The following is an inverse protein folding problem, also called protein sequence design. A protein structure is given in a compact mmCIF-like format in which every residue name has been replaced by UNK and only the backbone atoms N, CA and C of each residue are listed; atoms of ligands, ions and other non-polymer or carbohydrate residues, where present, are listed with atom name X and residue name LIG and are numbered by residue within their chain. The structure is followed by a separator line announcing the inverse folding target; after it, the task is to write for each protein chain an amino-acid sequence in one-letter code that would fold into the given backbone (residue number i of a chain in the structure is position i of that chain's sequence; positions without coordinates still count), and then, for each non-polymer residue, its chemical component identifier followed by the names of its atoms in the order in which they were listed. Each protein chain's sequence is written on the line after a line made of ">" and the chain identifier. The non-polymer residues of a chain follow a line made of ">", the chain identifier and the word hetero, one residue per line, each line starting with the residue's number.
data_IF_672923075646
#
_entry.id   IF_672923075646
#
_cell.length_a   1.000
_cell.length_b   1.000
_cell.length_c   1.000
_cell.angle_alpha   90.00
_cell.angle_beta   90.00
_cell.angle_gamma   90.00
#
_symmetry.space_group_name_H-M   'P 1'
#
loop_
_entity.id
_entity.type
_entity.pdbx_description
1 polymer ?
#
# COMPACT_ATOMS: atom_id res chain seq x y z
N UNK A 1 23.70 -2.84 7.09
CA UNK A 1 22.67 -2.37 7.96
C UNK A 1 21.64 -3.69 7.42
N UNK A 2 20.90 -4.35 8.33
CA UNK A 2 19.75 -5.06 8.38
C UNK A 2 18.17 -4.63 8.62
N UNK A 3 17.32 -4.59 7.81
CA UNK A 3 16.28 -4.68 7.34
C UNK A 3 15.57 -5.35 7.54
N UNK A 4 13.96 -5.45 8.30
CA UNK A 4 12.80 -6.17 8.33
C UNK A 4 12.02 -6.48 7.39
N UNK A 5 11.61 -6.92 6.29
CA UNK A 5 11.11 -6.97 4.97
C UNK A 5 9.51 -7.44 5.06
N UNK A 6 7.96 -7.12 5.36
CA UNK A 6 7.09 -7.74 5.06
C UNK A 6 7.05 -8.27 3.78
N UNK A 7 6.52 -9.53 3.22
CA UNK A 7 6.29 -10.25 2.29
C UNK A 7 4.62 -9.76 1.99
N UNK A 8 3.76 -9.59 0.53
CA UNK A 8 3.01 -9.70 0.83
C UNK A 8 2.59 -11.88 0.56
N UNK A 9 2.65 -12.57 1.10
CA UNK A 9 2.74 -13.66 1.49
C UNK A 9 1.96 -14.13 2.60
N UNK A 10 1.55 -15.47 3.16
CA UNK A 10 0.60 -16.38 4.39
C UNK A 10 1.96 -16.01 5.59
N UNK A 11 2.86 -15.55 5.42
CA UNK A 11 3.34 -14.83 6.85
C UNK A 11 3.30 -14.05 7.64
N UNK A 12 3.13 -14.85 8.93
CA UNK A 12 2.49 -13.46 9.98
C UNK A 12 3.93 -12.90 10.62
N UNK A 13 4.84 -12.76 9.91
CA UNK A 13 5.80 -11.82 10.49
C UNK A 13 6.82 -11.94 9.13
N UNK A 14 7.67 -10.35 9.06
CA UNK A 14 8.83 -9.89 8.05
C UNK A 14 10.00 -10.60 8.36
N UNK A 15 10.64 -10.76 7.34
CA UNK A 15 12.15 -11.77 7.32
C UNK A 15 13.43 -10.77 6.96
N UNK A 16 14.34 -11.13 7.39
CA UNK A 16 15.51 -10.31 7.69
C UNK A 16 16.28 -10.40 6.34
N UNK A 17 16.79 -9.61 5.84
CA UNK A 17 17.67 -8.94 4.66
C UNK A 17 18.68 -7.79 5.31
N UNK A 18 20.04 -8.75 4.81
CA UNK A 18 20.97 -7.73 4.81
C UNK A 18 20.49 -5.81 3.16
N UNK A 19 20.91 -4.61 3.41
CA UNK A 19 20.56 -3.49 2.94
C UNK A 19 22.15 -3.00 2.41
N UNK A 20 22.61 -2.57 1.29
CA UNK A 20 23.01 -2.18 1.46
C UNK A 20 22.94 0.09 0.49
N UNK A 21 21.73 -0.61 0.70
CA UNK A 21 20.97 0.67 -0.03
C UNK A 21 20.27 1.50 1.33
N UNK A 22 19.88 3.16 0.95
CA UNK A 22 19.77 3.72 2.02
C UNK A 22 17.79 3.43 1.90
N UNK A 23 17.43 2.29 2.95
CA UNK A 23 15.59 2.43 2.80
C UNK A 23 15.12 2.84 4.12
N UNK A 24 13.89 3.42 3.79
CA UNK A 24 13.23 4.04 4.91
C UNK A 24 11.73 2.59 5.48
N UNK A 25 11.11 3.05 6.56
CA UNK A 25 10.16 2.11 6.84
C UNK A 25 9.15 2.68 5.65
N UNK A 26 8.43 1.54 5.29
CA UNK A 26 7.67 1.84 4.42
C UNK A 26 7.80 1.71 2.75
N UNK A 27 9.03 1.38 2.51
CA UNK A 27 9.99 1.57 0.80
C UNK A 27 9.18 0.23 0.80
N UNK A 28 9.09 -0.13 -0.75
CA UNK A 28 8.81 -0.92 -1.73
C UNK A 28 10.52 -1.71 -1.89
N UNK A 29 10.77 -2.63 -1.67
CA UNK A 29 11.65 -3.07 -2.04
C UNK A 29 11.67 -4.79 -2.68
N UNK A 30 12.65 -4.48 -3.83
CA UNK A 30 12.68 -6.17 -4.50
C UNK A 30 14.11 -7.34 -3.38
N UNK A 31 13.08 -8.32 -3.52
CA UNK A 31 14.12 -9.05 -2.75
C UNK A 31 14.51 -10.00 -2.91
N UNK A 32 15.02 -11.35 -2.56
CA UNK A 32 15.12 -12.60 -3.23
C UNK A 32 14.32 -13.67 -2.21
N UNK A 33 13.45 -14.69 -2.86
CA UNK A 33 12.35 -15.19 -2.07
C UNK A 33 12.73 -16.64 -2.44
N UNK A 34 12.91 -17.60 -1.63
CA UNK A 34 13.49 -18.86 -3.02
C UNK A 34 14.37 -19.10 -4.09
N UNK A 35 13.56 -19.23 -5.03
CA UNK A 35 14.20 -18.99 -6.24
C UNK A 35 13.44 -18.18 -6.86
N UNK A 36 12.69 -17.31 -6.23
CA UNK A 36 11.87 -15.92 -7.41
C UNK A 36 12.52 -14.62 -6.66
N UNK A 37 12.14 -13.82 -7.43
CA UNK A 37 12.17 -12.30 -6.76
C UNK A 37 10.73 -11.58 -5.91
N UNK A 38 10.84 -10.95 -5.08
CA UNK A 38 9.05 -11.36 -4.62
C UNK A 38 9.52 -9.50 -4.30
N UNK A 39 8.11 -8.36 -3.96
CA UNK A 39 8.22 -7.06 -3.60
C UNK A 39 7.78 -7.22 -2.23
N UNK A 40 8.47 -6.54 -1.07
CA UNK A 40 8.09 -6.84 0.37
C UNK A 40 8.05 -5.10 0.35
N UNK A 41 7.79 -4.66 1.45
CA UNK A 41 7.84 -3.15 2.31
C UNK A 41 9.09 -3.81 3.78
N UNK A 42 9.92 -2.56 3.52
CA UNK A 42 10.30 -2.32 4.76
C UNK A 42 9.36 -2.10 5.87
N UNK A 43 9.80 -2.87 6.83
CA UNK A 43 8.97 -3.13 8.48
C UNK A 43 9.82 -2.54 9.50
N UNK A 44 10.72 -3.10 9.75
CA UNK A 44 11.59 -2.23 10.49
C UNK A 44 12.72 -2.20 9.92
N UNK A 45 13.88 -1.08 10.53
CA UNK A 45 15.27 -0.98 10.15
C UNK A 45 16.12 -1.00 11.33
N UNK A 46 17.44 -1.51 11.09
CA UNK A 46 18.34 -1.57 12.54
C UNK A 46 18.08 -2.93 13.05
N UNK A 47 17.47 -4.16 12.88
CA UNK A 47 17.47 -5.02 13.53
C UNK A 47 18.31 -5.66 13.93
N UNK A 48 19.07 -6.25 14.47
CA UNK A 48 19.59 -7.24 15.77
C UNK A 48 19.18 -8.80 15.81
N UNK A 49 20.24 -9.60 14.64
CA UNK A 49 19.70 -11.19 14.63
C UNK A 49 21.60 -11.63 15.40
N UNK A 50 21.22 -13.04 15.88
CA UNK A 50 22.45 -13.43 16.07
C UNK A 50 22.77 -14.16 14.50
N UNK A 51 24.68 -13.80 14.96
CA UNK A 51 25.12 -13.68 13.56
C UNK A 51 25.11 -15.25 12.52
N UNK A 52 24.16 -16.59 13.13
CA UNK A 52 24.54 -17.64 12.53
C UNK A 52 23.79 -17.95 11.51
N UNK A 53 23.13 -17.07 10.95
CA UNK A 53 22.13 -17.09 9.49
C UNK A 53 23.14 -16.32 8.16
N UNK A 54 22.78 -17.19 7.32
CA UNK A 54 23.35 -16.78 5.91
C UNK A 54 22.04 -15.85 5.47
N UNK A 55 21.76 -14.60 5.79
CA UNK A 55 20.91 -13.42 5.46
C UNK A 55 21.26 -13.23 3.76
N UNK A 56 20.21 -13.03 3.06
CA UNK A 56 20.17 -12.55 2.00
C UNK A 56 20.22 -11.56 1.74
N UNK A 57 20.74 -10.56 0.75
CA UNK A 57 20.48 -8.98 0.19
C UNK A 57 19.20 -8.43 -0.50
N UNK A 58 19.11 -6.75 0.25
CA UNK A 58 17.89 -6.43 -0.46
C UNK A 58 18.23 -6.39 -2.21
N UNK A 59 17.89 -6.49 -3.13
CA UNK A 59 18.45 -6.42 -4.86
C UNK A 59 18.55 -4.96 -5.18
N UNK A 60 17.49 -4.49 -4.58
CA UNK A 60 16.77 -3.03 -5.13
C UNK A 60 15.54 -2.01 -4.47
N UNK A 61 15.45 -1.03 -4.44
CA UNK A 61 14.11 -0.15 -3.99
C UNK A 61 13.79 0.52 -4.84
N UNK A 62 12.36 0.33 -4.76
CA UNK A 62 11.42 0.87 -6.01
C UNK A 62 11.41 1.89 -5.62
N UNK A 63 10.52 2.88 -6.86
CA UNK A 63 10.22 4.69 -6.31
C UNK A 63 8.64 4.44 -5.42
N UNK A 64 8.19 3.29 -5.02
CA UNK A 64 6.89 3.40 -4.36
C UNK A 64 7.38 3.19 -2.98
N UNK A 65 5.95 3.76 -2.13
CA UNK A 65 6.40 3.19 -0.73
C UNK A 65 5.10 3.49 0.08
N UNK A 66 4.95 3.09 0.90
CA UNK A 66 3.53 3.27 2.06
C UNK A 66 3.72 4.26 3.14
N UNK A 67 2.49 4.91 3.42
CA UNK A 67 2.52 5.73 4.81
C UNK A 67 2.55 4.85 5.95
N UNK A 68 2.96 5.90 6.80
CA UNK A 68 3.07 5.32 7.96
C UNK A 68 1.75 4.89 8.71
N UNK A 69 0.48 5.21 7.91
CA UNK A 69 -1.13 5.50 8.43
C UNK A 69 -1.23 3.91 8.20
N UNK A 70 -1.31 3.60 6.57
CA UNK A 70 -1.73 2.09 6.05
C UNK A 70 -0.78 1.33 6.81
N UNK A 71 0.28 1.30 7.27
CA UNK A 71 1.19 0.20 7.73
C UNK A 71 0.37 0.22 9.18
N UNK A 72 -0.01 1.16 9.74
CA UNK A 72 -0.56 1.01 11.44
C UNK A 72 -2.03 0.27 11.00
N UNK A 73 -3.12 0.71 9.86
CA UNK A 73 -3.95 -0.18 9.38
C UNK A 73 -3.88 -1.34 8.72
N UNK A 74 -2.62 -1.96 8.26
CA UNK A 74 -2.33 -3.18 8.40
C UNK A 74 -2.49 -4.16 9.56
N UNK A 75 -1.37 -3.28 10.28
CA UNK A 75 -1.14 -3.76 11.83
C UNK A 75 -2.54 -4.57 12.61
N UNK A 76 -3.47 -3.46 13.32
CA UNK A 76 -4.79 -3.19 13.40
C UNK A 76 -5.15 -4.22 12.82
N UNK A 77 -5.85 -4.59 11.23
CA UNK A 77 -6.81 -5.32 10.74
C UNK A 77 -6.53 -7.13 11.02
N UNK A 78 -4.55 -6.65 10.82
CA UNK A 78 -4.31 -8.30 10.88
C UNK A 78 -4.55 -8.87 12.15
N UNK A 79 -4.08 -7.63 13.28
CA UNK A 79 -4.55 -8.68 14.91
C UNK A 79 -6.55 -8.52 15.18
N UNK A 80 -7.12 -7.47 14.67
CA UNK A 80 -8.14 -7.95 14.68
C UNK A 80 -9.44 -8.85 13.87
N UNK A 81 -8.78 -9.20 12.51
CA UNK A 81 -9.47 -10.04 12.10
C UNK A 81 -8.91 -11.53 12.00
N UNK A 82 -7.55 -11.77 12.73
CA UNK A 82 -6.86 -13.01 13.14
C UNK A 82 -6.45 -13.38 11.47
N UNK A 83 -5.71 -12.59 10.47
CA UNK A 83 -5.32 -12.86 9.48
C UNK A 83 -4.02 -12.78 9.20
N UNK A 84 -2.86 -13.52 8.68
CA UNK A 84 -1.35 -13.32 8.29
C UNK A 84 -1.30 -11.55 8.27
N UNK A 85 0.01 -10.99 9.01
CA UNK A 85 -0.30 -9.68 8.52
C UNK A 85 0.22 -9.67 6.52
N UNK A 86 0.92 -10.45 6.48
CA UNK A 86 1.25 -10.39 4.63
C UNK A 86 0.67 -10.54 3.97
N UNK A 87 -0.28 -11.28 4.53
CA UNK A 87 -2.11 -11.29 3.39
C UNK A 87 -2.74 -10.31 3.36
N UNK A 88 -2.57 -9.51 4.48
CA UNK A 88 -3.27 -7.85 4.68
C UNK A 88 -2.60 -7.03 3.62
N UNK A 89 -1.26 -7.00 4.02
CA UNK A 89 -0.27 -6.48 3.09
C UNK A 89 -0.15 -6.64 1.87
N UNK A 90 -0.93 -7.61 0.87
CA UNK A 90 -1.05 -8.12 -0.22
C UNK A 90 -2.44 -7.52 -0.57
N UNK A 91 -3.46 -7.67 0.29
CA UNK A 91 -4.99 -6.83 -0.27
C UNK A 91 -4.76 -5.10 -0.87
N UNK A 92 -3.75 -4.76 0.65
CA UNK A 92 -3.37 -3.48 0.50
C UNK A 92 -2.19 -3.02 -0.95
N UNK A 93 -1.66 -3.87 -1.30
CA UNK A 93 -0.74 -2.98 -2.33
C UNK A 93 -1.28 -4.32 -3.96
N UNK A 94 -2.20 -4.83 -3.51
CA UNK A 94 -2.67 -5.34 -5.05
C UNK A 94 -2.05 -6.53 -5.63
N UNK A 95 -1.27 -6.87 -4.45
CA UNK A 95 -0.01 -7.99 -5.21
C UNK A 95 1.13 -7.39 -6.34
N UNK A 96 2.09 -8.43 -5.88
CA UNK A 96 3.73 -7.76 -6.11
C UNK A 96 3.82 -7.69 -7.44
N UNK A 97 2.86 -7.99 -8.46
CA UNK A 97 3.24 -8.11 -9.95
C UNK A 97 3.27 -6.82 -10.59
N UNK A 98 2.09 -6.08 -9.69
CA UNK A 98 1.99 -4.92 -10.57
C UNK A 98 3.10 -4.15 -10.08
N UNK A 99 4.14 -3.88 -9.51
CA UNK A 99 5.40 -3.49 -9.02
C UNK A 99 6.54 -3.87 -10.22
N UNK A 100 6.87 -5.11 -10.31
CA UNK A 100 7.68 -5.68 -11.08
C UNK A 100 7.60 -4.92 -12.70
N UNK A 101 6.20 -5.52 -13.43
CA UNK A 101 6.19 -5.29 -14.69
C UNK A 101 6.27 -4.06 -15.08
N UNK A 102 6.21 -2.92 -14.05
CA UNK A 102 5.42 -1.20 -14.82
C UNK A 102 6.88 -1.00 -15.47
N UNK A 103 7.50 -1.75 -15.91
CA UNK A 103 8.88 -0.51 -16.55
C UNK A 103 8.65 -0.77 -18.24
N UNK A 104 7.81 -2.27 -18.84
CA UNK A 104 7.57 -1.94 -20.30
C UNK A 104 6.34 -2.07 -20.57
N UNK A 105 5.09 -1.89 -19.44
CA UNK A 105 3.69 -1.21 -20.53
C UNK A 105 4.08 -0.36 -20.03
N UNK A 106 4.03 0.96 -21.04
CA UNK A 106 3.04 2.42 -21.16
C UNK A 106 1.80 1.34 -20.97
N UNK A 107 1.10 1.49 -19.85
CA UNK A 107 -0.46 1.47 -19.88
C UNK A 107 -1.29 3.19 -20.29
N UNK A 108 -0.83 2.90 -22.01
CA UNK A 108 -1.74 3.39 -22.39
C UNK A 108 -2.82 3.63 -22.25
N UNK A 109 -2.95 4.43 -21.18
CA UNK A 109 -4.58 4.60 -20.40
C UNK A 109 -5.17 5.20 -21.89
N UNK A 110 -5.84 4.25 -22.46
CA UNK A 110 -6.81 4.74 -23.44
C UNK A 110 -7.90 5.74 -22.73
N UNK A 111 -7.07 6.88 -23.29
CA UNK A 111 -8.40 8.13 -22.83
C UNK A 111 -9.49 8.17 -23.02
N UNK A 112 -10.19 7.22 -21.87
CA UNK A 112 -11.82 6.69 -22.21
C UNK A 112 -12.45 8.51 -21.90
N UNK A 113 -12.96 8.51 -23.12
CA UNK A 113 -13.30 10.31 -23.35
C UNK A 113 -14.01 10.69 -22.05
N UNK A 114 -13.39 11.04 -20.98
CA UNK A 114 -14.11 11.59 -19.39
C UNK A 114 -15.39 12.74 -19.78
N UNK A 115 -16.39 11.89 -19.60
CA UNK A 115 -17.80 12.43 -19.68
C UNK A 115 -17.47 13.15 -18.56
N UNK A 116 -17.23 14.61 -18.45
CA UNK A 116 -17.21 15.70 -17.76
C UNK A 116 -18.81 15.49 -17.52
N UNK A 117 -19.09 15.32 -15.78
CA UNK A 117 -20.12 15.55 -15.80
C UNK A 117 -20.18 16.74 -15.14
N UNK A 118 -21.66 17.26 -15.04
CA UNK A 118 -21.79 18.59 -14.47
C UNK A 118 -22.19 18.49 -13.13
N UNK A 119 -22.41 18.76 -11.96
CA UNK A 119 -22.46 18.72 -10.61
C UNK A 119 -23.16 19.76 -10.51
N UNK A 120 -24.53 19.57 -9.49
CA UNK A 120 -25.39 20.28 -9.32
C UNK A 120 -24.63 21.30 -7.93
N UNK A 121 -25.52 21.80 -7.40
CA UNK A 121 -25.43 22.96 -6.71
C UNK A 121 -24.88 22.46 -5.02
N UNK A 122 -25.59 21.87 -4.85
CA UNK A 122 -25.99 20.70 -3.29
C UNK A 122 -25.05 19.16 -3.97
N UNK A 123 -24.96 18.74 -4.98
CA UNK A 123 -22.89 17.75 -5.35
C UNK A 123 -22.42 18.96 -4.68
N UNK A 124 -21.94 19.99 -5.51
CA UNK A 124 -20.64 21.06 -5.15
C UNK A 124 -21.15 21.36 -3.68
N UNK A 125 -21.94 21.43 -2.81
CA UNK A 125 -21.53 22.00 -1.22
C UNK A 125 -21.09 21.14 -0.82
N UNK A 126 -21.78 19.03 -0.62
CA UNK A 126 -21.58 18.05 -0.80
C UNK A 126 -19.85 18.39 -0.50
N UNK A 127 -19.61 18.32 -1.93
CA UNK A 127 -18.12 17.57 -2.09
C UNK A 127 -16.97 18.91 -1.11
N UNK A 128 -17.63 20.02 -1.56
CA UNK A 128 -16.68 21.26 -0.05
C UNK A 128 -16.77 21.00 1.18
N UNK A 129 -17.64 20.42 1.51
CA UNK A 129 -18.10 19.70 2.47
C UNK A 129 -17.06 18.50 3.48
N UNK A 130 -16.69 17.41 2.58
CA UNK A 130 -16.37 16.45 2.30
C UNK A 130 -14.42 16.95 1.97
N UNK A 131 -14.02 17.88 1.63
CA UNK A 131 -13.02 18.37 1.08
C UNK A 131 -12.53 18.88 2.72
N UNK A 132 -12.67 19.94 3.28
CA UNK A 132 -13.24 19.74 4.36
C UNK A 132 -12.87 19.19 5.78
N UNK A 133 -12.70 17.89 5.71
CA UNK A 133 -12.87 17.19 6.70
C UNK A 133 -11.43 15.74 6.22
N UNK A 134 -11.32 15.94 5.03
CA UNK A 134 -10.36 14.91 4.70
C UNK A 134 -9.43 14.74 5.14
N UNK A 135 -8.82 15.26 5.95
CA UNK A 135 -7.33 15.66 6.91
C UNK A 135 -7.59 15.02 8.38
N UNK A 136 -8.73 14.42 8.41
CA UNK A 136 -8.77 13.93 10.04
C UNK A 136 -9.59 12.87 9.32
N UNK A 137 -9.93 11.73 10.63
CA UNK A 137 -10.45 10.79 11.00
C UNK A 137 -12.40 11.65 11.18
N UNK A 138 -13.33 11.02 10.50
CA UNK A 138 -14.58 11.40 10.25
C UNK A 138 -15.45 11.00 9.82
N UNK A 139 -16.63 10.57 10.50
CA UNK A 139 -17.43 9.94 9.88
C UNK A 139 -18.63 10.99 9.39
N UNK A 140 -18.59 10.60 7.82
CA UNK A 140 -20.20 11.77 6.93
C UNK A 140 -21.09 11.27 6.41
N UNK A 141 -22.05 11.14 6.41
CA UNK A 141 -23.08 10.88 6.09
C UNK A 141 -23.86 11.97 4.74
N UNK A 142 -23.60 11.12 3.54
CA UNK A 142 -24.39 11.47 2.48
C UNK A 142 -25.85 11.03 2.17
N UNK A 143 -26.52 11.85 2.49
CA UNK A 143 -27.60 11.58 2.27
C UNK A 143 -28.74 11.89 1.10
N UNK A 144 -29.47 11.08 0.30
CA UNK A 144 -29.79 11.16 -1.07
C UNK A 144 -30.69 10.05 -1.33
N UNK A 145 -31.91 10.80 -2.65
CA UNK A 145 -32.47 9.66 -2.86
C UNK A 145 -32.07 8.37 -3.88
N UNK A 146 -32.12 7.89 -3.95
CA UNK A 146 -31.68 6.86 -5.44
C UNK A 146 -31.44 7.28 -7.06
N UNK A 147 -30.56 7.76 -7.20
CA UNK A 147 -30.23 8.33 -8.65
C UNK A 147 -29.95 9.77 -8.61
N UNK A 148 -29.89 10.37 -7.51
CA UNK A 148 -29.34 11.14 -6.75
C UNK A 148 -28.06 12.27 -7.26
N UNK A 149 -27.17 11.10 -7.62
CA UNK A 149 -25.95 11.55 -8.20
C UNK A 149 -24.85 11.26 -7.37
N UNK A 150 -25.04 10.37 -5.64
CA UNK A 150 -24.03 10.63 -4.22
C UNK A 150 -22.60 10.16 -5.14
N UNK A 151 -22.49 8.82 -5.92
CA UNK A 151 -21.19 8.62 -6.33
C UNK A 151 -20.82 9.34 -7.43
N UNK A 152 -21.41 10.51 -7.78
CA UNK A 152 -20.25 11.79 -8.62
C UNK A 152 -19.95 12.09 -7.42
N UNK A 153 -19.91 12.55 -6.11
CA UNK A 153 -19.68 13.12 -4.75
C UNK A 153 -18.23 12.84 -3.91
N UNK A 154 -18.02 11.22 -4.36
CA UNK A 154 -16.99 10.51 -3.81
C UNK A 154 -16.80 9.62 -4.15
#
# INVERSE_FOLDING_TARGET
>A
MKSQVLLPKIFNFPFTYNSRIESKIGNLVEVPFGSKKEIGVIWKNNYSEPENIKIKYINKRTEYSIDRKLIDFIEWFSIYNMVPIGLVLKMAIGGSDNFIKNKDSSLEIKKTKTRYFRLNDEQISALKFLEKVNNKFDVSVLQGTTGSGKTLVY
#
